data_IF_370359667685
#
_entry.id   IF_370359667685
#
_cell.length_a   1.000
_cell.length_b   1.000
_cell.length_c   1.000
_cell.angle_alpha   90.00
_cell.angle_beta   90.00
_cell.angle_gamma   90.00
#
_symmetry.space_group_name_H-M   'P 1'
#
loop_
_entity.id
_entity.type
_entity.pdbx_description
1 polymer ?
#
# COMPACT_ATOMS: atom_id res chain seq x y z
N UNK A 1 -0.68 -5.33 -34.32
CA UNK A 1 -1.49 -5.47 -33.65
C UNK A 1 -2.06 -6.97 -33.21
N UNK A 2 -2.31 -7.15 -32.45
CA UNK A 2 -2.90 -8.40 -32.30
C UNK A 2 -4.14 -9.10 -32.72
N UNK A 3 -4.28 -10.11 -33.42
CA UNK A 3 -5.37 -11.01 -34.02
C UNK A 3 -6.55 -11.00 -32.35
N UNK A 4 -6.50 -10.33 -31.58
CA UNK A 4 -7.09 -10.48 -30.49
C UNK A 4 -8.79 -9.78 -30.53
N UNK A 5 -10.09 -10.49 -30.03
CA UNK A 5 -10.74 -10.09 -30.09
C UNK A 5 -11.16 -8.89 -29.51
N UNK A 6 -12.33 -7.75 -29.89
CA UNK A 6 -12.45 -6.66 -29.25
C UNK A 6 -13.65 -6.74 -28.12
N UNK A 7 -12.90 -6.65 -26.72
CA UNK A 7 -13.45 -6.62 -25.55
C UNK A 7 -13.30 -5.42 -24.88
N UNK A 8 -14.64 -5.42 -24.06
CA UNK A 8 -14.69 -4.47 -23.18
C UNK A 8 -13.64 -4.92 -21.94
N UNK A 9 -13.19 -3.77 -21.62
CA UNK A 9 -11.67 -3.63 -21.07
C UNK A 9 -12.66 -3.93 -19.62
N UNK A 10 -13.54 -3.68 -19.16
CA UNK A 10 -14.43 -3.22 -17.44
C UNK A 10 -15.04 -4.71 -17.31
N UNK A 11 -15.81 -5.27 -18.35
CA UNK A 11 -17.00 -6.18 -18.28
C UNK A 11 -16.10 -7.55 -18.80
N UNK A 12 -14.94 -7.22 -19.35
CA UNK A 12 -14.18 -8.38 -19.85
C UNK A 12 -15.05 -9.08 -21.16
N UNK A 13 -16.09 -8.69 -21.30
CA UNK A 13 -17.19 -9.62 -22.57
C UNK A 13 -16.92 -8.88 -24.10
N UNK A 14 -16.59 -9.74 -24.74
CA UNK A 14 -16.58 -9.62 -26.31
C UNK A 14 -17.88 -9.16 -26.75
N UNK A 15 -17.71 -8.71 -28.02
CA UNK A 15 -18.34 -8.75 -29.40
C UNK A 15 -19.62 -9.54 -29.03
N UNK A 16 -19.58 -11.01 -28.87
CA UNK A 16 -20.55 -11.89 -28.57
C UNK A 16 -21.09 -12.14 -27.32
N UNK A 17 -22.05 -11.89 -27.05
CA UNK A 17 -22.58 -12.04 -25.66
C UNK A 17 -22.58 -13.24 -25.16
N UNK A 18 -22.40 -13.01 -23.84
CA UNK A 18 -22.00 -14.28 -22.91
C UNK A 18 -20.51 -15.16 -23.26
N UNK A 19 -19.49 -14.28 -23.55
CA UNK A 19 -18.00 -14.73 -24.12
C UNK A 19 -17.61 -13.66 -23.57
N UNK A 20 -16.84 -14.65 -22.46
CA UNK A 20 -15.68 -13.19 -21.64
C UNK A 20 -14.17 -13.72 -22.41
N UNK A 21 -13.24 -12.93 -22.47
CA UNK A 21 -11.72 -13.21 -22.36
C UNK A 21 -10.80 -12.62 -21.06
N UNK A 22 -9.68 -13.09 -21.04
CA UNK A 22 -8.75 -12.24 -20.46
C UNK A 22 -7.16 -13.06 -20.79
N UNK A 23 -6.61 -12.55 -19.94
CA UNK A 23 -5.26 -12.11 -20.10
C UNK A 23 -4.58 -12.14 -21.86
N UNK A 24 -3.77 -12.67 -22.53
CA UNK A 24 -3.20 -12.55 -23.60
C UNK A 24 -4.25 -12.70 -25.04
N UNK A 25 -4.97 -13.49 -24.30
CA UNK A 25 -6.22 -13.81 -25.46
C UNK A 25 -6.98 -12.57 -25.25
N UNK A 26 -7.06 -11.88 -24.70
CA UNK A 26 -8.32 -10.37 -24.82
C UNK A 26 -7.17 -9.18 -24.89
N UNK A 27 -6.01 -9.19 -24.66
CA UNK A 27 -5.42 -7.65 -25.02
C UNK A 27 -3.64 -7.79 -25.54
N UNK A 28 -3.00 -9.02 -25.83
CA UNK A 28 -2.16 -9.15 -26.60
C UNK A 28 -1.25 -9.44 -25.45
N UNK A 29 -0.23 -9.74 -25.33
CA UNK A 29 1.20 -10.37 -24.49
C UNK A 29 0.82 -9.13 -23.55
N UNK A 30 0.69 -9.84 -22.07
CA UNK A 30 0.92 -9.20 -20.86
C UNK A 30 2.02 -9.62 -20.20
N UNK A 31 2.34 -9.33 -18.81
CA UNK A 31 2.51 -9.79 -17.48
C UNK A 31 1.38 -10.51 -17.18
N UNK A 32 2.17 -12.05 -16.43
CA UNK A 32 0.69 -12.42 -15.32
C UNK A 32 0.13 -12.10 -14.25
N UNK A 33 0.42 -10.79 -13.67
CA UNK A 33 -0.22 -9.87 -13.05
C UNK A 33 -1.45 -9.57 -13.64
N UNK A 34 -1.01 -8.82 -14.73
CA UNK A 34 -2.49 -8.96 -16.02
C UNK A 34 -3.54 -9.91 -16.32
N UNK A 35 -2.51 -10.89 -16.15
CA UNK A 35 -3.34 -12.07 -16.61
C UNK A 35 -4.69 -12.72 -15.87
N UNK A 36 -4.15 -12.80 -14.37
CA UNK A 36 -4.81 -12.95 -13.01
C UNK A 36 -5.41 -11.60 -12.73
N UNK A 37 -5.19 -10.45 -12.81
CA UNK A 37 -6.09 -9.76 -12.48
C UNK A 37 -7.64 -9.70 -13.68
N UNK A 38 -7.08 -9.99 -14.92
CA UNK A 38 -8.27 -10.24 -15.75
C UNK A 38 -9.15 -11.55 -15.94
N UNK A 39 -8.66 -12.57 -14.94
CA UNK A 39 -9.24 -13.71 -15.02
C UNK A 39 -10.04 -13.17 -13.67
N UNK A 40 -9.74 -12.29 -12.42
CA UNK A 40 -10.66 -12.04 -11.36
C UNK A 40 -12.06 -10.88 -12.30
N UNK A 41 -11.42 -9.81 -12.79
CA UNK A 41 -12.82 -9.46 -13.60
C UNK A 41 -13.26 -9.82 -14.27
N UNK A 42 -13.17 -11.07 -15.10
CA UNK A 42 -14.12 -12.18 -16.13
C UNK A 42 -14.58 -12.71 -15.35
N UNK A 43 -14.44 -13.36 -13.74
CA UNK A 43 -15.56 -13.77 -12.97
C UNK A 43 -16.35 -13.14 -12.43
N UNK A 44 -16.11 -12.06 -11.96
CA UNK A 44 -17.08 -10.96 -11.21
C UNK A 44 -18.01 -10.81 -12.95
N UNK A 45 -17.38 -10.57 -14.14
CA UNK A 45 -18.81 -10.39 -14.92
C UNK A 45 -19.32 -11.41 -15.46
N UNK A 46 -18.81 -12.85 -15.20
CA UNK A 46 -19.47 -14.29 -15.69
C UNK A 46 -20.43 -14.53 -14.56
N UNK A 47 -20.30 -14.22 -13.23
CA UNK A 47 -21.39 -14.33 -12.05
C UNK A 47 -22.28 -13.21 -12.40
N UNK A 48 -22.30 -12.15 -12.52
CA UNK A 48 -23.13 -11.09 -12.65
C UNK A 48 -24.41 -11.75 -13.96
N UNK A 49 -23.62 -12.46 -15.19
CA UNK A 49 -24.36 -12.33 -16.56
C UNK A 49 -24.66 -13.25 -15.97
N UNK A 50 -24.46 -14.49 -15.32
CA UNK A 50 -25.21 -15.88 -14.73
C UNK A 50 -26.30 -15.44 -13.85
N UNK A 51 -26.67 -14.71 -12.88
CA UNK A 51 -27.68 -13.79 -11.98
C UNK A 51 -28.48 -12.83 -13.19
N UNK A 52 -28.03 -12.34 -13.99
CA UNK A 52 -28.50 -11.41 -15.29
C UNK A 52 -28.90 -10.15 -14.27
N UNK A 53 -27.55 -9.95 -14.07
CA UNK A 53 -27.33 -8.08 -13.13
C UNK A 53 -26.63 -7.53 -14.16
N UNK A 54 -26.37 -6.03 -13.88
CA UNK A 54 -26.04 -5.45 -14.58
C UNK A 54 -24.15 -5.49 -14.43
N UNK A 55 -23.67 -5.60 -15.61
CA UNK A 55 -22.13 -5.70 -15.61
C UNK A 55 -21.53 -4.85 -15.24
N UNK A 56 -22.11 -3.78 -15.14
CA UNK A 56 -21.36 -2.49 -14.84
C UNK A 56 -21.17 -2.05 -13.10
N UNK A 57 -22.87 -2.34 -13.05
CA UNK A 57 -22.64 -2.36 -11.12
C UNK A 57 -21.70 -3.13 -10.38
N UNK A 58 -20.42 -2.42 -10.51
CA UNK A 58 -19.09 -3.82 -9.50
C UNK A 58 -19.68 -2.78 -7.72
N UNK A 59 -18.85 -3.86 -7.54
CA UNK A 59 -18.32 -3.16 -6.13
C UNK A 59 -17.10 -2.48 -6.48
N UNK A 60 -16.78 -1.82 -5.77
CA UNK A 60 -15.59 -0.64 -5.83
C UNK A 60 -14.29 -1.20 -5.40
N UNK A 61 -13.21 -0.72 -6.11
CA UNK A 61 -11.79 -0.99 -5.20
C UNK A 61 -11.69 0.30 -4.63
N UNK A 62 -10.74 0.13 -3.70
CA UNK A 62 -10.70 0.85 -3.00
C UNK A 62 -9.58 0.75 -1.71
N UNK A 63 -9.06 1.78 -1.00
CA UNK A 63 -7.77 1.35 0.15
C UNK A 63 -8.32 2.30 1.31
N UNK A 64 -8.74 1.48 2.44
CA UNK A 64 -8.69 1.95 3.42
C UNK A 64 -7.74 2.48 4.78
N UNK A 65 -7.09 2.64 5.46
CA UNK A 65 -6.14 2.79 6.35
C UNK A 65 -6.62 2.84 8.06
N UNK A 66 -6.42 1.75 7.91
CA UNK A 66 -6.43 1.05 9.70
C UNK A 66 -5.42 1.17 10.71
N UNK A 67 -5.73 1.89 11.78
CA UNK A 67 -5.02 2.53 13.26
C UNK A 67 -4.55 1.35 13.40
N UNK A 68 -3.08 1.10 13.87
CA UNK A 68 -2.07 0.15 14.40
C UNK A 68 -1.67 0.25 15.43
N UNK A 69 -2.72 0.97 16.17
CA UNK A 69 -2.35 1.38 17.43
C UNK A 69 -2.99 0.22 18.13
N UNK A 70 -1.96 -0.35 19.31
CA UNK A 70 -2.73 -1.52 20.40
C UNK A 70 -3.27 -0.51 21.62
N UNK A 71 -2.01 0.53 22.32
CA UNK A 71 -1.90 1.04 23.27
C UNK A 71 -1.36 2.24 23.11
N UNK A 72 -1.60 3.31 24.08
CA UNK A 72 -0.89 4.72 23.99
C UNK A 72 0.54 4.52 23.60
N UNK A 73 1.86 3.64 23.56
CA UNK A 73 3.09 3.48 23.23
C UNK A 73 3.09 2.16 22.37
N UNK A 74 2.40 1.78 22.41
CA UNK A 74 2.28 -0.03 21.50
C UNK A 74 1.93 -0.13 20.19
N UNK A 75 2.41 -0.56 19.11
CA UNK A 75 2.34 -1.27 17.59
C UNK A 75 1.99 -2.66 17.67
N UNK A 76 1.17 -2.83 16.66
CA UNK A 76 0.34 -4.29 16.61
C UNK A 76 2.36 -4.67 15.52
N UNK A 77 3.01 -4.38 15.43
CA UNK A 77 4.30 -4.67 14.46
C UNK A 77 5.54 -4.21 15.27
N UNK A 78 6.81 -5.06 14.74
CA UNK A 78 7.85 -4.58 15.00
C UNK A 78 8.22 -3.37 14.34
N UNK A 79 8.51 -2.43 15.03
CA UNK A 79 9.40 -1.17 14.46
C UNK A 79 10.95 -0.84 14.60
N UNK A 80 11.60 -1.62 15.04
CA UNK A 80 12.94 -1.67 15.23
C UNK A 80 13.91 -1.75 13.53
N UNK A 81 14.62 -1.16 13.77
CA UNK A 81 15.69 -1.04 12.26
C UNK A 81 17.42 -1.31 12.26
N UNK A 82 17.41 -2.88 11.56
CA UNK A 82 18.78 -3.35 11.41
C UNK A 82 19.22 -3.00 10.47
N UNK A 83 20.25 -2.43 10.31
CA UNK A 83 21.61 -2.14 9.28
C UNK A 83 21.92 -3.45 8.74
N UNK A 84 21.89 -4.54 8.77
CA UNK A 84 22.21 -5.79 8.74
C UNK A 84 22.07 -5.90 7.13
N UNK A 85 22.84 -6.83 6.63
CA UNK A 85 22.90 -6.79 4.80
C UNK A 85 21.81 -7.73 4.86
N UNK A 86 20.88 -7.42 3.88
CA UNK A 86 19.83 -8.67 3.12
C UNK A 86 20.81 -9.65 3.40
N UNK A 87 20.00 -10.82 3.99
CA UNK A 87 20.32 -12.49 3.98
C UNK A 87 20.21 -13.02 2.17
N UNK A 88 21.14 -14.22 2.10
CA UNK A 88 21.04 -14.52 0.61
C UNK A 88 20.17 -15.69 1.22
N UNK A 89 19.20 -16.18 0.10
CA UNK A 89 18.20 -17.42 0.02
C UNK A 89 19.41 -18.44 -0.04
N UNK A 90 19.16 -19.51 0.82
CA UNK A 90 20.02 -20.57 0.92
C UNK A 90 19.55 -21.31 -0.83
N UNK A 91 20.61 -21.81 -1.34
CA UNK A 91 20.57 -22.79 -2.64
C UNK A 91 20.86 -23.68 -2.68
N UNK A 92 20.14 -24.85 -3.44
CA UNK A 92 20.85 -26.37 -3.98
C UNK A 92 22.13 -25.49 -4.91
N UNK A 93 23.33 -26.52 -4.43
CA UNK A 93 24.14 -26.45 -5.42
C UNK A 93 24.63 -26.55 -6.84
N UNK A 94 24.66 -26.03 -7.43
CA UNK A 94 25.23 -25.36 -8.78
C UNK A 94 25.49 -27.21 -9.56
N UNK A 95 26.05 -27.96 -9.23
CA UNK A 95 26.40 -29.42 -9.67
C UNK A 95 25.07 -30.17 -9.54
N UNK A 96 24.78 -29.93 -8.61
CA UNK A 96 23.05 -30.92 -8.46
C UNK A 96 21.80 -30.66 -9.59
N UNK A 97 21.76 -29.00 -9.27
CA UNK A 97 20.99 -28.47 -10.38
C UNK A 97 20.92 -28.96 -11.74
N UNK A 98 22.13 -29.07 -12.14
CA UNK A 98 22.61 -30.02 -13.99
C UNK A 98 21.88 -31.26 -13.45
N UNK A 99 21.92 -32.02 -13.17
CA UNK A 99 21.60 -33.50 -12.57
C UNK A 99 20.00 -33.80 -12.83
N UNK A 100 19.69 -33.02 -11.95
CA UNK A 100 18.23 -33.13 -12.05
C UNK A 100 17.11 -31.72 -12.70
N UNK A 101 16.36 -31.75 -13.36
CA UNK A 101 15.59 -31.01 -13.77
C UNK A 101 14.48 -30.33 -13.12
N UNK A 102 14.49 -31.36 -12.13
CA UNK A 102 12.57 -31.39 -11.09
C UNK A 102 13.08 -30.82 -9.78
N UNK A 103 14.62 -30.22 -9.31
CA UNK A 103 15.04 -30.07 -8.36
C UNK A 103 14.57 -28.89 -7.73
N UNK A 104 13.76 -28.39 -6.62
CA UNK A 104 13.97 -26.70 -6.22
C UNK A 104 15.20 -26.31 -5.75
N UNK A 105 15.37 -25.10 -6.39
CA UNK A 105 16.63 -24.39 -6.47
C UNK A 105 16.69 -23.68 -4.81
N UNK A 106 15.83 -23.28 -5.22
CA UNK A 106 15.18 -22.08 -3.34
C UNK A 106 15.36 -23.00 -2.46
N UNK A 107 15.53 -22.83 -1.20
CA UNK A 107 15.46 -23.99 -0.36
C UNK A 107 14.93 -23.19 1.06
N UNK A 108 14.39 -22.05 0.76
CA UNK A 108 13.75 -21.55 1.97
C UNK A 108 14.69 -20.93 3.17
N UNK A 109 14.16 -20.22 3.85
CA UNK A 109 14.91 -19.96 5.17
C UNK A 109 14.01 -20.91 6.37
N UNK A 110 14.96 -21.44 7.25
CA UNK A 110 14.70 -22.51 8.23
C UNK A 110 13.84 -21.63 9.27
N UNK A 111 12.54 -22.26 9.54
CA UNK A 111 11.95 -20.85 10.77
C UNK A 111 12.44 -20.38 11.80
N UNK A 112 13.47 -20.64 12.59
CA UNK A 112 14.28 -18.96 13.14
C UNK A 112 14.90 -17.81 12.28
N UNK A 113 15.28 -18.57 11.31
CA UNK A 113 16.17 -17.42 10.13
C UNK A 113 14.65 -16.50 9.45
N UNK A 114 13.55 -17.52 9.10
CA UNK A 114 12.48 -16.41 9.11
C UNK A 114 11.58 -15.82 10.16
N UNK A 115 11.35 -16.05 11.37
CA UNK A 115 10.97 -15.28 12.49
C UNK A 115 12.06 -13.93 12.36
N UNK A 116 13.47 -13.94 12.32
CA UNK A 116 14.46 -12.60 12.23
C UNK A 116 14.29 -12.26 11.12
N UNK A 117 13.99 -12.88 9.93
CA UNK A 117 13.32 -11.58 8.60
C UNK A 117 12.66 -11.03 8.93
N UNK A 118 11.07 -11.41 9.40
CA UNK A 118 10.02 -11.14 9.55
C UNK A 118 10.06 -9.51 10.67
N UNK A 119 11.17 -9.55 11.98
CA UNK A 119 11.54 -8.45 13.06
C UNK A 119 11.85 -7.35 11.73
N UNK A 120 12.85 -7.97 10.76
CA UNK A 120 13.74 -6.91 9.66
C UNK A 120 12.28 -5.96 8.89
N UNK A 121 11.42 -6.08 8.99
CA UNK A 121 10.04 -5.79 7.93
C UNK A 121 10.32 -4.32 8.13
N UNK A 122 10.67 -3.54 7.15
CA UNK A 122 10.20 -2.10 7.25
C UNK A 122 8.93 -1.44 7.14
N UNK A 123 7.87 -2.31 6.93
CA UNK A 123 6.10 -1.82 7.40
C UNK A 123 5.54 -0.78 6.29
N UNK A 124 6.09 -1.57 4.97
CA UNK A 124 5.77 -0.28 3.67
C UNK A 124 4.47 0.05 3.76
N UNK A 125 3.23 -0.87 3.85
CA UNK A 125 2.02 -1.28 4.22
C UNK A 125 1.79 0.11 5.03
N UNK A 126 2.17 0.51 5.88
CA UNK A 126 1.47 1.07 7.31
C UNK A 126 2.24 2.81 6.87
N UNK A 127 1.08 3.68 6.49
CA UNK A 127 1.46 4.82 6.48
C UNK A 127 1.23 6.10 7.50
N UNK A 128 1.91 7.19 7.95
CA UNK A 128 1.68 8.02 8.89
C UNK A 128 1.19 9.11 8.39
N UNK A 129 -0.11 8.70 9.20
CA UNK A 129 -1.37 10.03 8.85
C UNK A 129 -1.36 10.93 9.67
N UNK A 130 -1.63 12.41 9.70
CA UNK A 130 -1.87 13.79 10.44
C UNK A 130 -2.75 13.87 10.25
N UNK A 131 -3.34 14.23 11.26
CA UNK A 131 -5.20 15.17 11.35
C UNK A 131 -4.99 16.16 12.21
N UNK A 132 -4.51 17.39 11.00
CA UNK A 132 -4.61 18.80 11.46
C UNK A 132 -5.43 19.34 12.72
N UNK A 133 -6.62 18.73 12.94
CA UNK A 133 -7.89 19.32 13.99
C UNK A 133 -7.51 19.23 15.27
N UNK A 134 -6.44 17.94 15.35
CA UNK A 134 -5.67 17.30 16.50
C UNK A 134 -4.71 17.68 17.33
N UNK A 135 -3.68 18.62 16.24
CA UNK A 135 -2.62 19.48 16.47
C UNK A 135 -2.56 20.02 17.59
N UNK A 136 -1.61 20.60 18.58
CA UNK A 136 -1.73 21.65 20.00
C UNK A 136 -0.05 22.06 19.26
N UNK A 137 0.32 21.95 18.44
CA UNK A 137 1.91 22.14 17.97
C UNK A 137 2.71 22.73 19.08
N UNK A 138 2.79 21.32 19.73
CA UNK A 138 3.76 21.00 20.61
C UNK A 138 5.07 20.61 20.49
N UNK A 139 5.52 20.80 19.38
CA UNK A 139 6.94 20.31 18.43
C UNK A 139 7.57 18.81 19.02
N UNK A 140 7.17 17.83 19.78
CA UNK A 140 7.25 17.23 20.04
C UNK A 140 7.60 15.66 19.12
N UNK A 141 6.80 16.06 18.37
CA UNK A 141 6.76 14.89 17.01
C UNK A 141 8.47 15.37 16.06
N UNK A 142 8.53 17.02 16.07
CA UNK A 142 9.59 17.17 15.27
C UNK A 142 11.03 16.75 16.53
N UNK A 143 10.68 16.82 17.18
CA UNK A 143 12.09 16.61 18.37
C UNK A 143 12.49 15.28 18.24
N UNK A 144 11.51 14.23 18.58
CA UNK A 144 11.41 12.80 18.67
C UNK A 144 12.00 12.41 17.52
N UNK A 145 12.31 12.81 16.05
CA UNK A 145 12.34 12.45 14.38
C UNK A 145 14.09 12.13 14.50
N UNK A 146 14.47 11.10 14.26
CA UNK A 146 15.67 10.96 13.68
C UNK A 146 16.38 11.46 12.86
N UNK A 147 15.15 11.68 11.47
CA UNK A 147 16.26 12.20 10.43
C UNK A 147 15.39 13.74 9.79
N UNK A 148 15.00 14.45 11.29
CA UNK A 148 14.41 15.99 11.29
C UNK A 148 13.43 16.09 9.90
N UNK A 149 12.50 14.83 9.32
CA UNK A 149 11.69 15.43 8.16
C UNK A 149 10.53 15.89 8.37
N UNK A 150 10.11 16.49 9.59
CA UNK A 150 9.24 17.04 10.17
C UNK A 150 9.66 18.39 10.13
N UNK A 151 8.65 19.73 9.95
CA UNK A 151 8.78 20.78 10.29
C UNK A 151 7.31 21.13 10.23
N UNK A 152 7.16 22.22 10.87
CA UNK A 152 5.80 23.42 11.32
C UNK A 152 6.24 24.86 10.92
N UNK A 153 6.13 25.39 9.93
CA UNK A 153 6.16 26.45 9.17
C UNK A 153 4.87 27.43 8.33
N UNK A 154 4.79 28.25 7.89
CA UNK A 154 3.99 29.19 7.25
C UNK A 154 3.84 28.61 6.02
N UNK A 155 2.43 28.52 5.51
CA UNK A 155 2.06 27.90 4.24
C UNK A 155 2.49 28.45 3.21
N UNK A 156 2.69 27.83 1.75
CA UNK A 156 3.40 29.00 0.72
C UNK A 156 4.00 27.78 -0.40
N UNK A 157 4.40 28.46 -1.20
CA UNK A 157 4.49 27.60 -2.74
C UNK A 157 5.69 26.37 -2.09
N UNK A 158 5.59 25.43 -3.01
CA UNK A 158 6.30 24.44 -2.52
C UNK A 158 7.88 24.60 -2.71
N UNK A 159 8.33 25.30 -3.33
CA UNK A 159 10.03 26.07 -3.86
C UNK A 159 10.23 26.52 -2.44
N UNK A 160 9.40 27.52 -1.96
CA UNK A 160 9.97 28.70 -0.31
C UNK A 160 9.45 27.36 0.43
N UNK A 161 8.77 26.52 1.10
CA UNK A 161 8.64 25.41 1.64
C UNK A 161 9.67 24.25 1.87
N UNK A 162 10.51 24.08 0.74
CA UNK A 162 11.71 23.34 0.86
C UNK A 162 13.46 24.38 1.20
N UNK A 163 12.90 25.09 1.40
CA UNK A 163 13.79 26.36 1.63
C UNK A 163 14.26 26.38 3.79
N UNK A 164 12.99 26.01 3.63
CA UNK A 164 12.46 26.38 5.12
C UNK A 164 12.29 25.00 6.39
N UNK A 165 12.59 23.80 5.59
CA UNK A 165 12.80 22.47 6.34
C UNK A 165 13.81 22.45 7.36
N UNK A 166 13.68 21.19 8.29
CA UNK A 166 14.54 20.91 9.11
C UNK A 166 15.90 20.01 8.31
N UNK A 167 15.41 19.91 7.59
CA UNK A 167 16.65 18.50 6.31
C UNK A 167 16.48 19.53 4.94
N UNK A 168 17.92 19.45 4.28
CA UNK A 168 17.52 19.65 2.74
C UNK A 168 16.87 18.82 2.04
N UNK A 169 15.69 18.93 1.41
CA UNK A 169 14.82 18.49 0.63
C UNK A 169 15.12 18.93 -1.01
N UNK A 170 16.70 18.14 -1.50
CA UNK A 170 17.30 18.30 -2.46
C UNK A 170 16.45 17.62 -3.76
N UNK A 171 15.93 16.50 -3.24
CA UNK A 171 14.94 15.26 -4.20
C UNK A 171 13.63 16.23 -4.85
N UNK A 172 13.68 17.11 -5.85
CA UNK A 172 12.54 17.99 -6.48
C UNK A 172 11.43 16.18 -7.07
N UNK A 173 12.06 14.88 -7.61
CA UNK A 173 11.18 13.87 -8.07
C UNK A 173 10.12 13.61 -6.93
N UNK A 174 10.56 13.93 -5.79
CA UNK A 174 9.51 13.45 -4.90
C UNK A 174 8.89 14.32 -3.65
N UNK A 175 7.49 14.67 -4.06
CA UNK A 175 6.40 15.51 -3.59
C UNK A 175 7.12 15.57 -1.75
N UNK A 176 6.63 17.10 -1.38
CA UNK A 176 6.34 17.20 -0.34
C UNK A 176 5.28 16.66 0.79
N UNK A 177 4.81 16.04 1.45
CA UNK A 177 3.76 16.39 2.47
C UNK A 177 3.31 17.74 2.90
N UNK A 178 2.44 18.07 2.85
CA UNK A 178 1.99 19.13 3.33
C UNK A 178 0.27 19.27 4.00
N UNK A 179 0.34 19.76 5.37
CA UNK A 179 -1.18 19.10 5.68
C UNK A 179 -2.00 20.82 5.63
N UNK A 180 -3.21 20.99 6.27
CA UNK A 180 -3.83 21.73 6.49
C UNK A 180 -3.49 22.85 7.32
N UNK A 181 -4.09 23.88 7.28
CA UNK A 181 -3.78 24.53 8.15
C UNK A 181 -3.79 24.02 9.84
N UNK A 182 -2.66 24.81 10.91
CA UNK A 182 -3.08 24.01 12.30
C UNK A 182 -4.23 24.75 12.64
N UNK A 183 -4.94 24.66 13.72
CA UNK A 183 -6.13 24.64 14.48
C UNK A 183 -5.23 26.29 15.24
N UNK A 184 -4.04 26.51 15.60
CA UNK A 184 -3.96 27.58 16.26
C UNK A 184 -3.18 29.29 16.00
N UNK A 185 -2.22 28.44 14.78
CA UNK A 185 -1.01 29.33 14.28
C UNK A 185 -1.91 30.11 12.81
N UNK A 186 -2.81 28.27 11.49
CA UNK A 186 -2.75 28.55 10.52
C UNK A 186 -1.56 28.20 9.61
N UNK A 187 0.03 27.69 10.35
CA UNK A 187 0.68 27.08 9.75
C UNK A 187 0.54 25.74 9.46
N UNK A 188 1.01 25.15 8.87
CA UNK A 188 1.38 23.70 7.85
C UNK A 188 2.16 22.59 8.44
N UNK A 189 2.11 21.84 8.74
CA UNK A 189 3.05 20.78 9.17
C UNK A 189 3.27 20.06 8.07
N UNK A 190 4.58 20.33 7.05
CA UNK A 190 5.03 19.30 6.49
C UNK A 190 6.06 18.61 7.04
N UNK A 191 6.13 17.04 5.64
CA UNK A 191 6.81 16.38 5.68
C UNK A 191 7.39 15.84 4.72
N UNK A 192 8.54 15.55 4.90
CA UNK A 192 9.47 15.57 3.64
C UNK A 192 9.48 13.86 3.49
N UNK A 193 9.07 13.26 2.57
CA UNK A 193 8.76 11.93 2.47
C UNK A 193 9.85 11.25 1.96
N UNK A 194 10.72 11.99 1.47
CA UNK A 194 11.87 11.05 0.76
C UNK A 194 13.24 10.49 1.79
N UNK A 195 12.59 11.40 3.08
CA UNK A 195 13.52 11.22 4.22
C UNK A 195 12.57 10.40 5.51
N UNK A 196 11.59 10.35 5.38
CA UNK A 196 10.75 9.35 6.29
C UNK A 196 11.16 8.06 6.02
N UNK A 197 11.24 7.77 7.67
CA UNK A 197 11.90 5.95 7.27
C UNK A 197 10.73 5.51 7.90
N UNK A 198 9.76 5.83 8.30
CA UNK A 198 8.44 5.05 8.89
C UNK A 198 8.44 4.73 10.14
N UNK A 199 9.25 4.61 10.89
CA UNK A 199 9.49 4.06 12.26
C UNK A 199 8.57 5.15 13.33
N UNK A 200 7.04 5.29 12.89
CA UNK A 200 6.51 5.45 14.08
C UNK A 200 6.80 6.50 15.28
N UNK A 201 7.98 6.48 15.31
CA UNK A 201 7.85 7.71 16.81
C UNK A 201 7.27 9.00 16.89
N UNK A 202 7.21 9.38 15.60
CA UNK A 202 5.92 11.02 15.86
C UNK A 202 5.09 10.77 16.21
N UNK A 203 4.23 9.22 15.56
CA UNK A 203 3.23 9.13 16.39
C UNK A 203 2.81 8.56 17.94
N UNK A 204 4.25 7.81 18.45
CA UNK A 204 4.75 7.63 20.15
C UNK A 204 4.24 8.54 20.58
N UNK A 205 4.85 9.58 20.29
CA UNK A 205 5.20 10.59 20.76
C UNK A 205 4.46 11.54 21.06
N UNK A 206 3.39 11.93 20.13
CA UNK A 206 2.16 13.03 19.74
C UNK A 206 1.19 12.70 20.83
N UNK A 207 0.86 13.46 21.81
CA UNK A 207 0.24 13.33 23.34
C UNK A 207 -1.37 13.37 22.70
N UNK A 208 -1.67 13.85 21.58
CA UNK A 208 -3.07 14.41 21.39
C UNK A 208 -3.48 13.36 20.12
N UNK A 209 -2.67 12.45 19.76
CA UNK A 209 -3.14 11.33 18.70
C UNK A 209 -2.92 12.13 17.05
N UNK A 210 -2.75 13.17 16.60
CA UNK A 210 -2.45 14.05 15.98
C UNK A 210 -1.80 13.42 14.65
N UNK A 211 -0.87 13.16 15.22
CA UNK A 211 -0.08 11.32 14.29
C UNK A 211 -0.66 10.41 14.47
N UNK A 212 -0.29 9.09 13.59
CA UNK A 212 -1.13 7.75 13.94
C UNK A 212 -0.12 6.73 13.05
N UNK A 213 -0.26 5.81 12.91
CA UNK A 213 0.24 4.83 12.06
C UNK A 213 -0.90 3.93 11.56
N UNK A 214 -1.26 4.12 10.19
CA UNK A 214 -2.49 3.30 9.38
C UNK A 214 -2.22 2.08 8.54
N UNK A 215 -2.32 0.96 9.33
CA UNK A 215 -2.30 0.10 7.64
C UNK A 215 -2.80 0.11 6.52
N UNK A 216 -2.22 0.58 5.37
CA UNK A 216 -3.20 0.21 4.25
C UNK A 216 -3.97 -1.25 3.85
N UNK A 217 -5.35 -1.09 3.82
CA UNK A 217 -6.02 -2.39 3.74
C UNK A 217 -6.64 -2.35 1.90
N UNK A 218 -6.55 -2.93 1.15
CA UNK A 218 -6.41 -2.86 -0.07
C UNK A 218 -7.63 -3.67 -0.28
N UNK A 219 -8.73 -2.96 -0.47
CA UNK A 219 -10.00 -4.11 -1.63
C UNK A 219 -10.15 -4.37 -2.50
N UNK A 220 -10.05 -5.64 -2.79
CA UNK A 220 -10.06 -5.88 -4.27
C UNK A 220 -11.37 -7.07 -4.42
N UNK A 221 -12.64 -6.43 -4.87
CA UNK A 221 -13.72 -7.22 -5.28
C UNK A 221 -13.65 -8.68 -5.76
N UNK A 222 -13.84 -9.47 -5.22
CA UNK A 222 -13.87 -10.83 -6.13
C UNK A 222 -15.71 -11.54 -6.35
N UNK A 223 -15.72 -12.38 -7.51
CA UNK A 223 -17.01 -12.67 -7.75
C UNK A 223 -17.64 -13.07 -6.46
N UNK A 224 -17.18 -13.32 -5.14
CA UNK A 224 -17.62 -14.16 -4.32
C UNK A 224 -18.38 -12.80 -2.91
N UNK A 225 -17.22 -11.31 -3.16
CA UNK A 225 -17.88 -10.46 -3.03
C UNK A 225 -19.24 -9.75 -3.33
N UNK A 226 -19.13 -10.27 -4.77
CA UNK A 226 -20.62 -9.45 -5.45
C UNK A 226 -21.54 -10.57 -4.99
N UNK A 227 -21.43 -11.53 -4.72
CA UNK A 227 -22.30 -12.85 -4.53
C UNK A 227 -23.54 -12.86 -3.23
N UNK A 228 -22.27 -12.02 -2.22
CA UNK A 228 -22.80 -11.87 -0.91
C UNK A 228 -22.32 -10.57 -0.30
N UNK A 229 -23.06 -9.14 -0.99
CA UNK A 229 -22.42 -7.76 -0.15
C UNK A 229 -22.05 -7.54 1.24
N UNK A 230 -23.20 -8.08 1.79
CA UNK A 230 -23.31 -7.72 2.98
C UNK A 230 -22.37 -8.67 4.01
N UNK A 231 -21.92 -9.37 4.01
CA UNK A 231 -20.62 -9.95 4.00
C UNK A 231 -19.54 -10.06 3.50
N UNK A 232 -19.27 -9.36 2.68
CA UNK A 232 -17.92 -8.90 1.90
C UNK A 232 -17.52 -7.45 3.27
N UNK A 233 -16.15 -7.73 3.53
CA UNK A 233 -15.59 -6.78 3.88
C UNK A 233 -15.00 -5.59 3.25
N UNK A 234 -15.24 -5.74 1.52
CA UNK A 234 -15.03 -4.67 0.57
C UNK A 234 -16.05 -3.51 0.94
N UNK A 235 -17.59 -4.48 0.87
CA UNK A 235 -19.08 -2.95 0.96
C UNK A 235 -19.19 -2.85 1.85
N UNK A 236 -18.51 -3.03 3.18
CA UNK A 236 -18.65 -2.66 4.75
C UNK A 236 -17.52 -1.68 4.76
N UNK A 237 -16.58 -1.78 4.09
CA UNK A 237 -15.60 -0.37 4.31
C UNK A 237 -15.51 0.70 3.08
N UNK A 238 -16.04 -0.01 2.14
CA UNK A 238 -16.47 1.35 0.66
C UNK A 238 -17.65 1.84 0.92
N UNK A 239 -18.33 1.44 1.88
CA UNK A 239 -19.61 2.32 2.80
C UNK A 239 -19.34 3.00 4.06
N UNK A 240 -18.00 3.02 3.97
CA UNK A 240 -18.25 4.05 5.56
C UNK A 240 -17.58 5.38 5.00
#
# INVERSE_FOLDING_TARGET
EWECPVVDETTMMCSRDGIFFGGDSAFGPKNIIWAVAHGHEAAISIHKYCNKEDLQDRLPRGVNLVSQKMGMHEWSFSNDYDGASRRLMPHVDLKKRFKKLDIEVELGFSAEQAIEEVERCLNCDIQTVFTTKLCIECDACIDICPVNCLTITEDGEEQELRTRLSAPAENLEQDLYVSDGLPHTGRVMVKDEDLCVHCSLCAERCPTGAWDMQKSEILLPYAHDEADPEKSNVAKIAGA
#
